data_IF_497565653306
#
_entry.id   IF_497565653306
#
_cell.length_a   1.000
_cell.length_b   1.000
_cell.length_c   1.000
_cell.angle_alpha   90.00
_cell.angle_beta   90.00
_cell.angle_gamma   90.00
#
_symmetry.space_group_name_H-M   'P 1'
#
loop_
_entity.id
_entity.type
_entity.pdbx_description
1 polymer ?
#
# COMPACT_ATOMS: atom_id res chain seq x y z
N UNK A 1 12.35 -3.83 -18.34
CA UNK A 1 12.42 -3.48 -17.35
C UNK A 1 13.41 -2.25 -17.04
N UNK A 2 14.60 -1.96 -17.75
CA UNK A 2 15.20 -0.77 -17.38
C UNK A 2 13.99 0.33 -17.35
N UNK A 3 13.10 0.48 -18.04
CA UNK A 3 11.67 1.30 -18.42
C UNK A 3 11.05 1.56 -17.14
N UNK A 4 11.14 0.28 -16.41
CA UNK A 4 9.66 -0.16 -15.09
C UNK A 4 10.59 0.65 -13.90
N UNK A 5 11.69 0.61 -13.96
CA UNK A 5 12.77 1.51 -12.94
C UNK A 5 12.43 3.01 -13.15
N UNK A 6 12.92 3.31 -13.98
CA UNK A 6 12.94 5.02 -13.91
C UNK A 6 11.60 5.43 -13.68
N UNK A 7 10.83 4.39 -14.22
CA UNK A 7 9.63 5.20 -13.94
C UNK A 7 8.77 5.23 -12.76
N UNK A 8 9.45 4.56 -12.11
CA UNK A 8 9.34 3.79 -10.79
C UNK A 8 10.09 5.30 -9.80
N UNK A 9 11.62 4.98 -9.86
CA UNK A 9 12.01 5.81 -9.19
C UNK A 9 11.63 7.70 -9.35
N UNK A 10 11.13 7.93 -10.87
CA UNK A 10 10.25 9.04 -11.14
C UNK A 10 9.44 9.22 -10.77
N UNK A 11 8.07 8.44 -10.82
CA UNK A 11 7.46 8.29 -9.72
C UNK A 11 7.28 8.56 -7.94
N UNK A 12 8.82 8.10 -8.02
CA UNK A 12 8.25 8.31 -6.24
C UNK A 12 8.75 9.61 -5.97
N UNK A 13 9.69 10.59 -7.02
CA UNK A 13 10.29 11.70 -6.51
C UNK A 13 8.72 12.66 -7.01
N UNK A 14 8.18 12.67 -8.03
CA UNK A 14 7.17 13.29 -8.25
C UNK A 14 5.62 12.75 -6.76
N UNK A 15 5.36 12.07 -6.48
CA UNK A 15 4.54 11.96 -5.16
C UNK A 15 5.11 12.76 -4.55
N UNK A 16 6.32 12.69 -4.30
CA UNK A 16 6.96 13.27 -3.48
C UNK A 16 6.45 15.01 -3.53
N UNK A 17 7.18 15.47 -4.71
CA UNK A 17 6.84 16.88 -4.64
C UNK A 17 5.68 17.27 -4.85
N UNK A 18 4.98 16.76 -5.29
CA UNK A 18 3.40 16.97 -5.41
C UNK A 18 2.72 17.06 -4.09
N UNK A 19 2.92 15.96 -3.26
CA UNK A 19 2.55 16.17 -1.68
C UNK A 19 3.16 17.04 -0.82
N UNK A 20 4.25 17.70 -1.27
CA UNK A 20 4.98 19.25 -0.78
C UNK A 20 3.87 19.88 -1.58
N UNK A 21 3.72 20.36 -2.71
CA UNK A 21 2.88 20.94 -2.95
C UNK A 21 1.58 21.22 -2.83
N UNK A 22 0.89 20.19 -2.68
CA UNK A 22 -0.86 19.53 -1.76
C UNK A 22 -0.71 20.18 -0.28
N UNK A 23 0.71 19.78 0.56
CA UNK A 23 0.52 20.14 1.69
C UNK A 23 0.44 21.78 2.17
N UNK A 24 1.11 22.67 0.94
CA UNK A 24 1.30 23.78 0.93
C UNK A 24 0.08 24.53 1.21
N UNK A 25 -1.01 24.20 0.52
CA UNK A 25 -2.39 24.61 0.39
C UNK A 25 -3.06 24.77 1.50
N UNK A 26 -2.56 24.10 2.73
CA UNK A 26 -3.29 23.70 3.87
C UNK A 26 -2.59 24.80 4.67
N UNK A 27 -3.42 26.02 5.07
CA UNK A 27 -3.43 27.04 5.83
C UNK A 27 -3.78 27.00 7.28
N UNK A 28 -4.37 26.05 7.64
CA UNK A 28 -5.02 25.48 9.11
C UNK A 28 -4.80 23.86 9.02
N UNK A 29 -4.56 23.92 10.36
CA UNK A 29 -5.08 21.81 10.78
C UNK A 29 -6.46 21.88 10.60
N UNK A 30 -6.13 20.75 9.97
CA UNK A 30 -7.79 20.29 8.99
C UNK A 30 -7.32 18.62 8.21
N UNK A 31 -8.63 18.00 8.53
CA UNK A 31 -8.63 16.65 7.39
C UNK A 31 -7.57 16.68 6.25
N UNK A 32 -7.35 17.35 5.68
CA UNK A 32 -7.11 17.59 4.26
C UNK A 32 -5.79 17.93 4.74
N UNK A 33 -4.97 18.79 5.91
CA UNK A 33 -3.73 19.30 6.17
C UNK A 33 -3.35 18.11 6.50
N UNK A 34 -3.97 17.18 7.34
CA UNK A 34 -3.00 15.79 8.23
C UNK A 34 -3.17 14.58 6.83
N UNK A 35 -3.75 14.77 6.12
CA UNK A 35 -4.06 13.37 4.98
C UNK A 35 -2.76 14.41 4.24
N UNK A 36 -2.47 15.18 4.15
CA UNK A 36 -1.29 15.93 2.75
C UNK A 36 0.12 15.20 3.51
N UNK A 37 0.35 15.67 5.36
CA UNK A 37 1.56 15.49 5.69
C UNK A 37 1.37 14.13 5.56
N UNK A 38 0.58 13.23 6.48
CA UNK A 38 1.00 11.94 5.87
C UNK A 38 1.78 11.71 5.06
N UNK A 39 0.96 12.09 3.51
CA UNK A 39 1.16 11.45 2.22
C UNK A 39 2.71 12.10 1.87
N UNK A 40 2.92 14.14 2.75
CA UNK A 40 4.21 14.07 2.26
C UNK A 40 5.44 12.80 3.65
N UNK A 41 5.08 12.53 4.26
CA UNK A 41 6.07 12.20 4.85
C UNK A 41 6.16 10.80 4.30
N UNK A 42 5.16 9.99 4.13
CA UNK A 42 5.31 8.77 3.15
C UNK A 42 5.73 8.57 1.73
N UNK A 43 5.47 9.52 1.37
CA UNK A 43 6.10 10.06 0.08
C UNK A 43 7.95 10.32 0.12
N UNK A 44 8.56 10.86 1.09
CA UNK A 44 9.75 10.99 1.32
C UNK A 44 10.72 9.79 2.06
N UNK A 45 9.72 8.91 2.58
CA UNK A 45 9.84 7.58 2.85
C UNK A 45 10.23 7.22 2.13
N UNK A 46 9.70 6.88 1.03
CA UNK A 46 10.17 5.60 -0.01
C UNK A 46 10.66 6.33 -0.85
N UNK A 47 11.26 7.72 -0.82
CA UNK A 47 12.68 8.21 -1.53
C UNK A 47 14.13 7.80 -0.80
N UNK A 48 13.66 7.58 1.05
CA UNK A 48 14.67 6.86 1.25
C UNK A 48 15.39 5.59 1.43
N UNK A 49 13.61 4.43 1.17
CA UNK A 49 13.83 3.55 0.90
C UNK A 49 15.02 2.87 -0.57
N UNK A 50 14.10 3.76 -1.73
CA UNK A 50 14.96 3.68 -3.11
C UNK A 50 16.48 3.78 -2.39
N UNK A 51 16.36 5.04 -2.15
CA UNK A 51 18.06 5.66 -1.65
C UNK A 51 18.87 4.74 -1.20
N UNK A 52 18.28 3.83 -0.43
CA UNK A 52 19.72 2.90 0.43
C UNK A 52 19.49 1.81 -0.24
N UNK A 53 19.12 1.56 -1.61
CA UNK A 53 19.85 0.56 -2.53
C UNK A 53 20.15 1.17 -3.47
N UNK A 54 19.75 2.24 -4.30
CA UNK A 54 20.27 2.68 -5.53
C UNK A 54 21.24 3.39 -5.31
N UNK A 55 21.10 4.58 -4.36
CA UNK A 55 22.54 5.91 -3.78
C UNK A 55 22.78 7.04 -4.83
N UNK A 56 21.38 6.82 -5.63
CA UNK A 56 21.86 8.22 -6.22
C UNK A 56 22.09 9.75 -5.75
N UNK A 57 22.88 10.18 -6.65
CA UNK A 57 23.40 11.59 -6.02
C UNK A 57 22.01 12.57 -6.35
N UNK A 58 21.06 12.64 -6.75
CA UNK A 58 19.61 13.27 -6.90
C UNK A 58 19.01 13.04 -6.00
N UNK A 59 18.83 11.41 -5.72
CA UNK A 59 17.93 10.95 -4.66
C UNK A 59 18.96 11.79 -3.52
N UNK A 60 19.90 11.72 -3.21
CA UNK A 60 21.06 12.48 -2.12
C UNK A 60 20.05 13.62 -1.91
N UNK A 61 20.13 14.67 -2.81
CA UNK A 61 20.22 15.97 -2.75
C UNK A 61 18.38 16.41 -2.58
N UNK A 62 17.23 15.50 -3.09
CA UNK A 62 16.05 15.52 -2.58
C UNK A 62 15.59 15.32 -1.34
N UNK A 63 16.12 14.43 -0.89
CA UNK A 63 16.76 13.45 0.77
C UNK A 63 16.99 15.03 1.33
N UNK A 64 17.96 15.18 1.49
CA UNK A 64 18.58 17.03 1.86
C UNK A 64 17.94 18.27 1.90
N UNK A 65 17.18 18.05 0.82
CA UNK A 65 16.06 18.99 1.07
C UNK A 65 15.12 18.80 2.12
N UNK A 66 14.49 17.72 1.41
CA UNK A 66 12.91 17.23 2.47
C UNK A 66 13.70 17.13 3.99
N UNK A 67 14.62 16.37 4.28
CA UNK A 67 15.40 16.67 5.72
C UNK A 67 15.07 17.81 6.54
N UNK A 68 15.46 19.28 5.56
CA UNK A 68 15.05 20.55 6.74
C UNK A 68 14.01 20.84 6.57
N UNK A 69 13.23 20.63 5.97
CA UNK A 69 11.63 21.12 5.84
C UNK A 69 10.60 20.93 6.79
N UNK A 70 10.30 21.99 7.67
CA UNK A 70 9.29 22.02 8.30
C UNK A 70 7.85 21.64 7.65
N UNK A 71 7.41 20.22 8.29
CA UNK A 71 6.23 19.49 7.72
C UNK A 71 4.95 19.78 8.55
N UNK A 72 4.22 20.71 7.90
CA UNK A 72 3.27 21.25 8.47
C UNK A 72 2.19 22.03 7.93
N UNK A 73 0.83 22.88 8.23
CA UNK A 73 0.33 23.77 7.70
C UNK A 73 0.44 25.01 7.83
N UNK A 74 0.43 25.81 7.14
CA UNK A 74 0.38 27.42 7.30
C UNK A 74 2.23 27.40 6.81
N UNK A 75 2.90 26.76 6.23
CA UNK A 75 3.60 26.58 5.69
C UNK A 75 4.04 26.55 3.83
N UNK A 76 3.19 27.42 3.37
CA UNK A 76 3.32 27.93 1.75
C UNK A 76 4.80 27.42 1.45
N UNK A 77 5.50 29.36 1.88
CA UNK A 77 6.60 29.50 0.79
C UNK A 77 7.87 28.21 1.17
N UNK A 78 7.84 27.88 2.73
CA UNK A 78 8.80 26.89 2.71
C UNK A 78 8.70 25.50 1.83
N UNK A 79 7.50 24.71 1.93
CA UNK A 79 7.03 23.77 0.63
C UNK A 79 6.82 23.83 -0.45
N UNK A 80 6.41 24.95 -1.31
CA UNK A 80 6.18 25.42 -2.55
C UNK A 80 8.01 25.68 -3.07
N UNK A 81 8.92 26.11 -2.18
CA UNK A 81 10.03 26.50 -2.91
C UNK A 81 11.06 25.22 -2.59
N UNK A 82 10.83 23.89 -1.87
CA UNK A 82 11.48 22.89 -2.01
C UNK A 82 10.48 22.34 -2.99
N UNK A 83 9.62 22.27 -3.37
CA UNK A 83 8.78 21.60 -4.51
C UNK A 83 9.47 21.80 -6.07
N UNK A 84 9.66 23.28 -5.69
CA UNK A 84 10.15 24.21 -7.24
C UNK A 84 11.96 23.64 -7.14
N UNK A 85 12.47 23.31 -6.22
CA UNK A 85 13.83 23.09 -6.06
C UNK A 85 14.09 21.19 -6.49
N UNK A 86 12.82 20.44 -6.29
CA UNK A 86 12.89 19.39 -6.96
C UNK A 86 12.56 19.04 -8.39
N UNK A 87 11.88 19.87 -8.34
CA UNK A 87 11.41 20.11 -10.11
C UNK A 87 12.55 19.87 -11.40
N UNK A 88 14.30 20.35 -11.39
CA UNK A 88 14.64 20.39 -12.04
C UNK A 88 15.49 19.15 -12.09
N UNK A 89 15.31 18.87 -10.90
CA UNK A 89 16.29 17.19 -9.99
C UNK A 89 15.59 16.41 -11.32
N UNK A 90 14.22 16.37 -11.53
CA UNK A 90 13.95 15.24 -12.00
C UNK A 90 14.16 15.12 -13.18
N UNK A 91 14.31 16.21 -14.08
CA UNK A 91 14.37 16.48 -15.58
C UNK A 91 15.40 15.93 -16.07
N UNK A 92 16.66 15.95 -15.43
CA UNK A 92 17.99 15.71 -15.63
C UNK A 92 18.30 14.22 -15.40
N UNK A 93 17.41 13.79 -13.98
CA UNK A 93 17.93 12.48 -13.64
C UNK A 93 16.76 11.31 -15.21
N UNK A 94 16.20 11.26 -15.86
CA UNK A 94 15.89 10.44 -17.35
C UNK A 94 17.07 10.33 -17.83
N UNK A 95 17.98 10.94 -17.91
CA UNK A 95 18.85 10.99 -19.33
C UNK A 95 20.59 11.06 -19.00
N UNK A 96 20.45 10.89 -17.00
CA UNK A 96 21.68 10.51 -17.06
C UNK A 96 22.07 9.23 -16.37
N UNK A 97 21.51 8.10 -16.28
CA UNK A 97 21.69 7.07 -15.54
C UNK A 97 21.21 5.87 -16.57
N UNK A 98 22.39 4.55 -16.46
CA UNK A 98 21.90 3.06 -16.76
C UNK A 98 20.86 2.88 -16.23
N UNK A 99 19.72 3.08 -16.56
CA UNK A 99 18.74 2.31 -15.46
C UNK A 99 18.61 0.60 -16.16
N UNK A 100 19.20 0.24 -17.05
CA UNK A 100 19.57 -1.23 -17.33
C UNK A 100 20.34 -1.71 -15.82
N UNK A 101 21.29 -1.25 -15.21
CA UNK A 101 22.01 -1.54 -14.33
C UNK A 101 21.45 -1.15 -12.89
N UNK A 102 20.51 -0.51 -12.53
CA UNK A 102 19.71 -0.53 -11.54
C UNK A 102 18.81 -1.87 -10.72
N UNK A 103 19.33 -3.37 -11.16
CA UNK A 103 18.79 -3.90 -10.70
C UNK A 103 17.84 -4.53 -9.42
N UNK A 104 18.70 -3.59 -8.46
CA UNK A 104 18.58 -3.60 -6.87
C UNK A 104 16.90 -3.30 -6.62
N UNK A 105 16.46 -2.01 -7.50
CA UNK A 105 15.26 -1.82 -7.58
C UNK A 105 14.00 -2.42 -7.54
N UNK A 106 14.34 -4.03 -8.53
CA UNK A 106 13.68 -5.35 -8.83
C UNK A 106 12.36 -5.54 -7.66
N UNK A 107 13.13 -5.86 -6.60
CA UNK A 107 12.52 -6.13 -5.21
C UNK A 107 11.18 -4.90 -4.66
N UNK A 108 11.70 -3.82 -4.70
CA UNK A 108 10.81 -2.35 -4.66
C UNK A 108 9.85 -2.52 -5.74
N UNK A 109 10.36 -2.47 -6.91
CA UNK A 109 9.17 -2.53 -7.98
C UNK A 109 8.10 -3.31 -7.76
N UNK A 110 8.16 -5.15 -7.38
CA UNK A 110 7.13 -5.57 -7.04
C UNK A 110 6.74 -6.11 -5.69
N UNK A 111 6.50 -4.92 -5.00
CA UNK A 111 6.03 -4.87 -3.67
C UNK A 111 6.76 -5.56 -2.35
N UNK A 112 8.30 -6.04 -2.30
CA UNK A 112 8.75 -6.68 -1.49
C UNK A 112 9.90 -5.37 -0.95
N UNK A 113 10.07 -5.83 0.34
CA UNK A 113 10.50 -4.94 1.07
C UNK A 113 12.33 -5.22 1.01
N UNK A 114 13.25 -4.43 1.23
CA UNK A 114 14.46 -4.65 1.17
C UNK A 114 15.14 -5.29 2.46
N UNK A 115 14.83 -6.51 2.96
CA UNK A 115 15.49 -7.31 3.44
C UNK A 115 17.06 -7.23 3.41
N UNK A 116 17.83 -6.37 4.28
CA UNK A 116 19.14 -6.19 4.31
C UNK A 116 19.65 -8.09 4.22
N UNK A 117 20.15 -8.41 2.68
CA UNK A 117 20.88 -9.56 3.13
C UNK A 117 22.46 -9.25 3.73
N UNK A 118 22.50 -9.64 5.10
CA UNK A 118 23.30 -10.10 5.77
C UNK A 118 24.15 -11.16 5.38
N UNK A 119 24.56 -11.61 4.21
CA UNK A 119 25.49 -12.94 4.29
C UNK A 119 26.75 -13.13 5.63
N UNK A 120 26.29 -14.14 6.31
CA UNK A 120 27.33 -14.81 7.17
C UNK A 120 28.00 -15.84 6.33
N UNK A 121 28.88 -15.46 6.08
CA UNK A 121 30.15 -15.96 5.92
C UNK A 121 31.06 -16.08 7.66
N UNK A 122 31.44 -17.00 7.76
CA UNK A 122 31.94 -18.42 7.45
C UNK A 122 31.56 -19.11 8.88
N UNK A 123 31.84 -20.31 8.72
CA UNK A 123 33.41 -21.19 9.42
C UNK A 123 32.91 -22.86 9.21
N UNK A 124 33.44 -23.45 8.48
CA UNK A 124 34.02 -24.94 8.30
C UNK A 124 33.19 -26.22 8.72
N UNK A 125 33.30 -27.21 8.02
CA UNK A 125 34.02 -28.19 7.35
C UNK A 125 33.56 -29.25 6.72
N UNK A 126 34.61 -29.74 6.24
CA UNK A 126 34.31 -31.43 5.25
C UNK A 126 33.97 -31.58 3.90
N UNK A 127 35.35 -31.78 3.39
CA UNK A 127 35.49 -32.76 2.75
C UNK A 127 34.86 -33.77 1.80
N UNK A 128 35.02 -33.93 0.51
CA UNK A 128 34.91 -35.16 -0.21
C UNK A 128 34.95 -34.58 -1.68
N UNK A 129 36.10 -34.92 -2.46
CA UNK A 129 36.78 -35.16 -3.52
C UNK A 129 35.69 -36.00 -4.62
N UNK A 130 35.40 -35.18 -5.75
CA UNK A 130 36.72 -35.85 -6.81
C UNK A 130 35.80 -35.38 -8.04
N UNK A 131 36.49 -35.25 -9.04
CA UNK A 131 37.02 -35.22 -10.29
C UNK A 131 35.55 -35.49 -11.55
N UNK A 132 35.78 -34.61 -12.56
CA UNK A 132 34.83 -34.87 -13.67
C UNK A 132 34.15 -33.76 -14.95
N UNK A 133 35.61 -33.24 -15.40
CA UNK A 133 35.77 -32.51 -16.69
C UNK A 133 34.79 -33.32 -18.06
N UNK A 134 33.97 -32.64 -18.44
CA UNK A 134 34.10 -32.23 -19.91
C UNK A 134 33.07 -31.65 -20.33
N UNK A 135 33.90 -30.46 -20.96
CA UNK A 135 33.44 -29.46 -22.05
C UNK A 135 33.25 -30.52 -23.77
N UNK A 136 31.97 -29.95 -24.28
CA UNK A 136 31.62 -30.01 -25.34
C UNK A 136 31.30 -28.79 -26.34
N UNK A 137 31.64 -28.01 -26.77
CA UNK A 137 31.59 -27.12 -27.44
C UNK A 137 31.12 -27.68 -29.08
N UNK A 138 29.98 -26.86 -30.14
CA UNK A 138 29.72 -27.31 -31.29
C UNK A 138 29.49 -25.70 -31.72
N UNK A 139 29.88 -25.18 -33.00
CA UNK A 139 29.45 -23.85 -33.48
C UNK A 139 28.93 -24.53 -34.61
N UNK A 140 28.92 -23.40 -35.89
CA UNK A 140 27.83 -22.51 -35.68
C UNK A 140 26.99 -22.32 -37.27
N UNK A 141 26.24 -21.44 -37.51
CA UNK A 141 25.56 -20.85 -38.85
C UNK A 141 24.96 -21.50 -40.30
N UNK A 142 24.53 -20.66 -40.80
CA UNK A 142 23.66 -19.20 -41.48
C UNK A 142 22.33 -19.19 -41.65
N UNK A 143 22.20 -17.59 -41.51
CA UNK A 143 21.34 -16.92 -42.83
C UNK A 143 19.96 -16.78 -42.75
N UNK A 144 19.87 -15.80 -42.60
CA UNK A 144 19.68 -14.07 -43.56
C UNK A 144 17.80 -14.22 -43.43
N UNK A 145 17.33 -12.86 -43.47
CA UNK A 145 16.14 -12.72 -44.51
C UNK A 145 14.98 -11.98 -42.68
N UNK A 146 14.49 -10.64 -42.67
CA UNK A 146 14.02 -9.96 -43.26
C UNK A 146 12.59 -9.15 -42.76
N UNK A 147 12.55 -8.15 -42.60
CA UNK A 147 10.78 -7.20 -43.03
C UNK A 147 10.00 -7.60 -42.26
N UNK A 148 9.43 -6.99 -40.79
CA UNK A 148 8.43 -6.33 -40.78
C UNK A 148 7.51 -6.55 -39.35
N UNK A 149 7.28 -5.32 -39.05
CA UNK A 149 6.57 -4.87 -37.54
C UNK A 149 5.35 -5.52 -37.54
N UNK A 150 4.68 -5.39 -35.97
CA UNK A 150 3.57 -5.08 -35.97
C UNK A 150 3.12 -5.25 -34.14
N UNK A 151 3.33 -4.11 -33.49
CA UNK A 151 3.24 -3.60 -32.34
C UNK A 151 1.90 -4.28 -31.94
N UNK A 152 1.57 -5.31 -31.00
CA UNK A 152 0.34 -5.81 -30.31
C UNK A 152 -0.15 -5.11 -29.15
N UNK A 153 -0.97 -4.06 -29.44
CA UNK A 153 -1.26 -3.51 -28.31
C UNK A 153 -2.20 -4.42 -27.01
N UNK A 154 -1.68 -4.40 -26.15
CA UNK A 154 -2.39 -5.35 -24.98
C UNK A 154 -3.29 -4.77 -24.48
N UNK A 155 -4.52 -5.27 -25.20
CA UNK A 155 -5.71 -4.85 -24.74
C UNK A 155 -5.87 -5.40 -23.27
N UNK A 156 -5.53 -5.50 -22.26
CA UNK A 156 -6.39 -5.96 -20.70
C UNK A 156 -7.89 -6.21 -21.30
N UNK A 157 -7.85 -7.45 -21.48
CA UNK A 157 -9.23 -7.74 -21.13
C UNK A 157 -9.61 -8.04 -20.44
N UNK A 158 -10.22 -7.58 -19.52
CA UNK A 158 -11.29 -8.22 -18.18
C UNK A 158 -11.95 -9.03 -18.95
N UNK A 159 -11.79 -10.59 -19.05
CA UNK A 159 -12.74 -11.39 -18.64
C UNK A 159 -13.54 -11.11 -17.59
N UNK A 160 -15.11 -11.33 -18.25
CA UNK A 160 -16.09 -11.07 -16.67
C UNK A 160 -15.80 -12.28 -16.75
N UNK A 161 -15.31 -12.88 -15.39
CA UNK A 161 -15.40 -13.82 -14.23
C UNK A 161 -17.19 -14.25 -13.80
N UNK A 162 -18.24 -14.63 -14.63
CA UNK A 162 -19.19 -15.21 -14.48
C UNK A 162 -19.31 -16.46 -14.27
N UNK A 163 -18.93 -16.79 -12.88
CA UNK A 163 -19.08 -17.79 -12.24
C UNK A 163 -17.25 -18.65 -11.60
N UNK A 164 -17.90 -17.62 -9.70
CA UNK A 164 -17.13 -18.19 -9.37
C UNK A 164 -16.52 -19.64 -9.07
N UNK A 165 -15.39 -19.76 -8.78
CA UNK A 165 -15.09 -21.07 -8.29
C UNK A 165 -15.99 -21.41 -7.22
N UNK A 166 -16.44 -23.04 -7.40
CA UNK A 166 -17.25 -23.17 -5.91
C UNK A 166 -16.14 -24.00 -4.97
N UNK A 167 -15.72 -22.75 -4.18
CA UNK A 167 -15.08 -23.16 -3.23
C UNK A 167 -15.93 -23.17 -2.11
N UNK A 168 -15.31 -23.11 -0.87
CA UNK A 168 -15.91 -23.88 0.78
C UNK A 168 -16.03 -22.33 1.96
N UNK A 169 -17.06 -22.15 2.02
CA UNK A 169 -17.30 -20.64 2.61
C UNK A 169 -18.18 -19.90 1.68
N UNK A 170 -18.21 -19.10 2.71
CA UNK A 170 -19.27 -17.80 1.77
C UNK A 170 -18.51 -16.47 1.61
N UNK A 171 -19.00 -15.59 0.56
CA UNK A 171 -18.05 -13.98 0.23
C UNK A 171 -18.53 -13.53 1.62
N UNK A 172 -17.88 -12.64 2.12
CA UNK A 172 -18.32 -11.38 3.62
C UNK A 172 -17.40 -10.08 3.12
N UNK A 173 -18.32 -9.28 3.55
CA UNK A 173 -17.47 -8.01 3.19
C UNK A 173 -17.02 -7.69 4.69
N UNK A 174 -16.87 -8.41 6.10
CA UNK A 174 -15.95 -8.24 7.26
C UNK A 174 -16.37 -9.71 7.62
N UNK A 175 -15.00 -10.04 8.39
CA UNK A 175 -14.92 -11.39 9.42
C UNK A 175 -15.53 -11.45 10.52
N UNK A 176 -16.63 -12.49 10.30
CA UNK A 176 -16.95 -12.49 11.53
C UNK A 176 -17.18 -12.52 13.03
N UNK A 177 -15.73 -12.32 13.58
CA UNK A 177 -15.26 -12.24 14.98
C UNK A 177 -14.83 -10.65 14.58
N UNK A 178 -14.98 -10.00 13.48
CA UNK A 178 -15.04 -8.45 13.68
C UNK A 178 -15.59 -7.54 13.91
N UNK A 179 -15.87 -7.04 15.12
CA UNK A 179 -16.87 -6.42 15.45
C UNK A 179 -17.38 -5.03 14.95
N UNK A 180 -18.72 -4.74 14.72
CA UNK A 180 -18.84 -3.34 13.80
C UNK A 180 -18.72 -2.46 15.24
N UNK A 181 -17.99 -1.62 14.37
CA UNK A 181 -17.50 0.25 15.06
C UNK A 181 -18.51 0.85 15.91
N UNK A 182 -18.86 1.41 16.48
CA UNK A 182 -19.89 2.13 16.77
C UNK A 182 -19.17 3.61 16.52
N UNK A 183 -17.79 4.26 16.59
CA UNK A 183 -17.45 4.95 16.36
C UNK A 183 -16.49 5.18 14.80
N UNK A 184 -16.49 6.59 14.83
CA UNK A 184 -16.03 6.58 13.17
C UNK A 184 -14.50 6.46 13.80
N UNK A 185 -13.32 5.87 12.40
CA UNK A 185 -12.24 6.06 12.64
C UNK A 185 -12.05 7.57 12.24
N UNK A 186 -11.34 8.58 12.48
CA UNK A 186 -11.32 9.82 12.34
C UNK A 186 -9.53 9.97 11.41
N UNK A 187 -9.17 9.23 11.15
CA UNK A 187 -7.73 9.48 11.03
C UNK A 187 -6.54 10.39 11.43
N UNK A 188 -6.87 11.26 12.22
CA UNK A 188 -6.48 12.03 12.23
C UNK A 188 -5.00 12.03 12.84
N UNK A 189 -3.89 12.74 12.29
CA UNK A 189 -2.70 12.87 12.91
C UNK A 189 -2.76 13.01 13.98
N UNK A 190 -2.27 12.33 14.78
CA UNK A 190 -2.24 13.04 16.51
C UNK A 190 -0.85 13.48 16.40
N UNK A 191 -0.90 15.12 16.70
CA UNK A 191 0.57 15.44 16.68
C UNK A 191 0.95 15.32 18.17
N UNK A 192 -0.19 14.91 19.15
CA UNK A 192 0.18 15.09 20.18
C UNK A 192 1.41 13.78 20.80
N UNK A 193 1.36 12.61 19.60
CA UNK A 193 1.58 11.21 19.44
C UNK A 193 2.97 11.04 18.95
N UNK A 194 3.92 12.13 18.27
CA UNK A 194 4.50 12.63 17.24
C UNK A 194 5.82 11.47 17.03
N UNK A 195 6.49 10.91 18.53
CA UNK A 195 7.34 9.57 18.70
C UNK A 195 6.76 8.28 18.02
N UNK A 196 5.45 8.31 18.41
CA UNK A 196 4.66 7.03 18.07
C UNK A 196 4.26 7.33 16.33
N UNK A 197 4.01 8.01 15.74
CA UNK A 197 3.86 8.24 14.63
C UNK A 197 4.91 7.99 13.26
N UNK A 198 6.12 8.47 14.24
CA UNK A 198 7.30 8.50 13.74
C UNK A 198 7.70 7.05 13.48
N UNK A 199 7.31 5.97 14.68
CA UNK A 199 7.84 4.72 14.73
C UNK A 199 6.99 3.95 14.05
N UNK A 200 5.44 4.14 13.77
CA UNK A 200 4.44 3.18 12.82
C UNK A 200 4.58 3.43 11.66
N UNK A 201 4.84 4.38 11.18
CA UNK A 201 5.58 4.43 9.88
C UNK A 201 6.93 3.56 9.12
N UNK A 202 7.80 3.58 10.15
CA UNK A 202 8.41 2.46 9.89
C UNK A 202 8.38 0.65 10.71
N UNK A 203 6.71 0.63 10.94
CA UNK A 203 6.42 -0.33 11.78
C UNK A 203 5.79 -1.03 10.50
N UNK A 204 5.61 -2.82 10.37
CA UNK A 204 5.37 -3.34 9.07
C UNK A 204 3.44 -3.32 8.78
N UNK A 205 2.71 -2.87 9.56
CA UNK A 205 1.57 -2.16 9.76
C UNK A 205 1.46 -0.79 8.79
N UNK A 206 2.40 -0.01 8.82
CA UNK A 206 2.07 0.96 7.94
C UNK A 206 2.27 0.21 6.09
N UNK A 207 3.41 -0.39 6.15
CA UNK A 207 3.40 -1.28 4.53
C UNK A 207 2.63 -2.60 4.36
N UNK A 208 1.89 -2.49 5.52
CA UNK A 208 0.64 -3.58 4.94
C UNK A 208 -0.49 -3.33 3.47
N UNK A 209 -0.20 -2.16 2.75
CA UNK A 209 -0.91 -2.28 1.34
C UNK A 209 0.18 -2.92 0.56
N UNK A 210 1.40 -2.98 0.33
CA UNK A 210 2.53 -3.34 -0.14
C UNK A 210 2.01 -4.99 -0.59
N UNK A 211 1.75 -5.69 0.43
CA UNK A 211 1.53 -6.66 0.27
C UNK A 211 0.55 -6.81 -0.62
N UNK A 212 -0.73 -6.30 0.12
CA UNK A 212 -1.88 -6.10 -1.19
C UNK A 212 -2.23 -5.45 -2.33
N UNK A 213 -0.58 -5.30 -2.80
CA UNK A 213 -0.21 -5.15 -4.35
C UNK A 213 -0.03 -6.22 -4.66
N UNK A 214 0.41 -7.54 -4.37
CA UNK A 214 1.22 -8.67 -4.29
C UNK A 214 0.61 -9.46 -5.29
N UNK A 215 0.87 -9.91 -6.35
CA UNK A 215 0.58 -11.30 -7.25
C UNK A 215 -0.37 -12.37 -6.52
N UNK A 216 0.02 -12.42 -5.09
CA UNK A 216 -0.46 -13.74 -4.30
C UNK A 216 -1.72 -13.07 -3.56
N UNK A 217 -1.85 -11.42 -3.43
CA UNK A 217 -2.98 -10.73 -2.93
C UNK A 217 -3.99 -11.18 -4.00
N UNK A 218 -3.94 -11.01 -5.17
CA UNK A 218 -4.68 -11.08 -6.43
C UNK A 218 -5.22 -12.15 -7.03
N UNK A 219 -4.22 -13.15 -6.44
CA UNK A 219 -4.97 -14.54 -6.78
C UNK A 219 -5.62 -15.45 -5.71
N UNK A 220 -5.17 -14.77 -4.53
CA UNK A 220 -6.10 -14.88 -3.69
C UNK A 220 -7.58 -14.04 -3.51
N UNK A 221 -7.47 -12.83 -4.11
CA UNK A 221 -8.50 -12.04 -4.39
C UNK A 221 -9.83 -12.74 -5.44
N UNK A 222 -9.19 -13.36 -6.27
CA UNK A 222 -9.96 -13.77 -7.47
C UNK A 222 -10.64 -15.25 -6.99
N UNK A 223 -9.69 -16.11 -6.58
CA UNK A 223 -10.14 -17.11 -5.70
C UNK A 223 -11.04 -17.36 -5.08
N UNK A 224 -11.20 -16.28 -3.80
CA UNK A 224 -12.14 -15.58 -2.90
C UNK A 224 -13.19 -15.15 -3.88
N UNK A 225 -13.35 -14.86 -5.11
CA UNK A 225 -14.50 -14.66 -5.93
C UNK A 225 -14.81 -12.75 -6.04
N UNK A 226 -14.06 -11.84 -5.60
CA UNK A 226 -14.02 -10.53 -5.77
C UNK A 226 -12.97 -10.51 -6.77
N UNK A 227 -13.12 -8.95 -7.88
CA UNK A 227 -11.93 -8.54 -8.64
C UNK A 227 -10.70 -7.77 -7.88
N UNK A 228 -9.73 -7.88 -8.82
CA UNK A 228 -8.27 -7.23 -8.05
C UNK A 228 -8.27 -5.64 -7.28
N UNK A 229 -9.56 -5.45 -8.13
CA UNK A 229 -10.10 -4.11 -7.59
C UNK A 229 -10.90 -3.92 -6.36
N UNK A 230 -11.99 -4.72 -6.56
CA UNK A 230 -12.79 -4.65 -5.65
C UNK A 230 -12.16 -5.30 -3.86
N UNK A 231 -11.12 -5.99 -4.16
CA UNK A 231 -9.92 -5.88 -3.13
C UNK A 231 -9.68 -5.07 -1.86
N UNK A 232 -9.28 -3.98 -2.84
CA UNK A 232 -8.90 -2.89 -2.54
C UNK A 232 -10.08 -1.65 -1.25
N UNK A 233 -11.03 -2.73 -1.47
CA UNK A 233 -12.37 -1.42 -0.73
C UNK A 233 -12.41 -1.66 0.75
N UNK A 234 -12.74 -0.74 1.12
CA UNK A 234 -13.11 -1.20 2.80
C UNK A 234 -14.06 -2.00 3.09
N UNK A 235 -15.30 -1.71 2.54
CA UNK A 235 -16.18 -2.73 2.68
C UNK A 235 -15.92 -3.91 2.21
N UNK A 236 -14.74 -4.43 1.34
CA UNK A 236 -14.33 -5.86 1.58
C UNK A 236 -13.36 -6.39 2.89
N UNK A 237 -13.78 -7.63 2.95
CA UNK A 237 -12.98 -8.23 3.93
C UNK A 237 -11.35 -8.31 4.23
N UNK A 238 -10.47 -7.93 2.85
CA UNK A 238 -9.06 -7.85 2.85
C UNK A 238 -9.21 -7.17 3.74
N UNK A 239 -9.72 -5.42 3.36
CA UNK A 239 -9.00 -4.69 3.93
C UNK A 239 -9.65 -3.78 5.15
N UNK A 240 -10.24 -5.13 5.91
CA UNK A 240 -10.69 -5.20 7.03
C UNK A 240 -9.44 -5.65 8.55
N UNK A 241 -7.99 -6.04 7.41
CA UNK A 241 -6.77 -6.41 7.99
C UNK A 241 -5.94 -5.62 7.54
N UNK A 242 -5.70 -5.01 6.58
CA UNK A 242 -4.72 -4.62 5.35
C UNK A 242 -4.91 -3.26 5.08
N UNK A 243 -5.53 -2.40 6.11
CA UNK A 243 -5.87 -1.03 5.86
C UNK A 243 -6.81 -0.45 6.74
N UNK A 244 -6.83 0.60 7.56
CA UNK A 244 -8.09 1.36 8.15
C UNK A 244 -9.10 1.75 7.36
N UNK A 245 -10.34 1.04 7.89
CA UNK A 245 -11.48 1.31 7.17
C UNK A 245 -11.82 2.39 7.40
N UNK A 246 -12.32 3.74 6.98
CA UNK A 246 -13.08 5.16 7.35
C UNK A 246 -14.16 4.87 6.99
N UNK A 247 -15.36 5.38 8.21
CA UNK A 247 -16.99 5.13 8.16
C UNK A 247 -17.17 6.89 7.49
N UNK A 248 -17.74 6.86 6.70
CA UNK A 248 -18.63 7.94 5.78
C UNK A 248 -19.20 7.42 3.95
N UNK A 249 -18.27 7.04 3.95
CA UNK A 249 -18.04 6.30 2.48
C UNK A 249 -16.79 4.91 2.70
N UNK A 250 -17.45 3.41 2.98
CA UNK A 250 -17.06 2.45 2.98
C UNK A 250 -16.56 1.90 1.80
N UNK A 251 -17.32 2.19 0.85
CA UNK A 251 -16.58 1.98 -0.65
C UNK A 251 -15.66 2.61 -1.12
N UNK A 252 -15.03 3.91 -0.31
CA UNK A 252 -14.18 4.70 -1.44
C UNK A 252 -12.65 4.80 -0.48
N UNK A 253 -13.23 5.05 1.22
CA UNK A 253 -12.18 5.77 2.08
C UNK A 253 -11.41 4.66 2.68
N UNK A 254 -10.54 4.28 2.10
CA UNK A 254 -9.37 3.20 3.21
C UNK A 254 -8.19 4.22 3.24
N UNK A 255 -7.72 4.17 4.67
CA UNK A 255 -5.98 3.91 4.65
C UNK A 255 -5.29 3.24 4.24
N UNK A 256 -4.93 3.10 3.28
CA UNK A 256 -3.45 1.89 2.84
C UNK A 256 -2.58 1.87 3.55
N UNK A 257 -2.84 1.67 5.16
CA UNK A 257 -1.81 0.91 6.45
C UNK A 257 -2.92 0.52 7.04
N UNK A 258 -2.35 -0.04 8.19
CA UNK A 258 -2.86 -0.36 9.43
C UNK A 258 -2.37 0.26 10.48
N UNK A 259 -3.67 1.69 10.76
CA UNK A 259 -3.27 3.10 11.64
C UNK A 259 -3.69 2.45 13.21
N UNK A 260 -3.14 4.16 13.42
CA UNK A 260 -3.51 3.57 15.56
C UNK A 260 -4.85 3.59 15.83
N UNK A 261 -5.87 3.85 14.72
CA UNK A 261 -6.96 3.15 15.08
C UNK A 261 -7.18 1.91 15.20
N UNK A 262 -6.87 1.31 14.51
CA UNK A 262 -6.52 -0.35 13.92
C UNK A 262 -6.38 -1.14 15.40
N UNK A 263 -5.20 -0.47 16.49
CA UNK A 263 -4.74 -0.88 17.45
C UNK A 263 -6.39 -0.13 18.65
N UNK A 264 -6.02 1.26 18.89
CA UNK A 264 -6.07 1.88 19.93
C UNK A 264 -7.87 2.55 19.76
N UNK A 265 -8.74 1.52 18.67
CA UNK A 265 -10.17 1.83 18.42
C UNK A 265 -10.57 3.70 17.52
N UNK A 266 -11.60 3.36 16.89
CA UNK A 266 -12.30 4.45 16.42
C UNK A 266 -11.93 6.32 17.62
N UNK A 267 -11.48 6.95 16.87
CA UNK A 267 -11.25 7.60 17.95
C UNK A 267 -12.36 9.31 17.77
N UNK A 268 -13.02 8.93 17.06
CA UNK A 268 -14.31 10.27 16.54
C UNK A 268 -15.13 10.26 18.08
N UNK A 269 -15.02 9.26 18.79
CA UNK A 269 -15.88 9.77 20.46
C UNK A 269 -15.27 10.03 21.23
N UNK A 270 -13.93 9.64 21.51
CA UNK A 270 -13.13 9.83 22.11
C UNK A 270 -11.53 11.33 22.06
N UNK A 271 -11.75 11.67 20.95
CA UNK A 271 -10.88 12.54 20.79
C UNK A 271 -10.81 13.52 21.58
N UNK A 272 -11.89 14.66 20.97
CA UNK A 272 -11.89 15.61 21.93
C UNK A 272 -11.41 15.71 23.52
N UNK A 273 -12.53 14.62 24.20
CA UNK A 273 -12.24 14.73 25.52
C UNK A 273 -11.13 13.87 25.82
N UNK A 274 -10.40 12.79 24.70
CA UNK A 274 -8.74 12.90 25.63
C UNK A 274 -7.89 14.30 25.34
N UNK A 275 -7.97 15.07 24.70
CA UNK A 275 -7.12 16.07 24.15
C UNK A 275 -7.58 17.34 25.29
N UNK A 276 -8.55 16.93 26.16
CA UNK A 276 -8.92 18.28 27.49
C UNK A 276 -8.39 17.22 28.63
N UNK A 277 -8.01 16.03 28.27
CA UNK A 277 -7.37 15.06 29.71
C UNK A 277 -8.74 14.23 30.37
N UNK A 278 -9.80 14.06 29.72
CA UNK A 278 -10.62 13.42 30.75
C UNK A 278 -10.74 11.84 30.03
N UNK A 279 -11.04 11.13 31.11
CA UNK A 279 -10.72 9.60 31.56
C UNK A 279 -11.89 8.76 30.55
N UNK A 280 -12.13 8.97 29.77
CA UNK A 280 -13.61 8.38 29.43
C UNK A 280 -13.74 7.89 27.89
N UNK A 281 -12.12 7.50 27.96
CA UNK A 281 -11.89 6.75 25.90
C UNK A 281 -12.61 5.77 25.92
N UNK A 282 -12.51 4.64 26.76
CA UNK A 282 -13.24 3.07 27.30
C UNK A 282 -14.59 2.89 26.86
N UNK A 283 -14.96 4.31 27.46
CA UNK A 283 -16.37 4.35 26.65
C UNK A 283 -17.08 5.27 25.28
N UNK A 284 -15.90 5.55 24.37
CA UNK A 284 -16.14 6.23 23.47
C UNK A 284 -15.24 5.28 22.34
N UNK A 285 -15.13 4.27 22.69
CA UNK A 285 -14.59 3.48 21.23
C UNK A 285 -13.13 3.48 21.53
N UNK A 286 -12.78 3.99 22.43
CA UNK A 286 -10.97 3.21 22.78
C UNK A 286 -11.06 2.03 23.13
N UNK A 287 -9.61 1.10 22.86
CA UNK A 287 -9.78 -0.29 23.24
C UNK A 287 -8.99 -0.07 24.00
N UNK A 288 -9.22 -1.08 25.33
CA UNK A 288 -8.73 -1.37 26.77
C UNK A 288 -7.01 -1.81 26.45
N UNK A 289 -5.96 -1.50 26.07
CA UNK A 289 -5.09 -2.55 25.21
C UNK A 289 -4.05 -2.57 26.34
N UNK A 290 -4.18 -2.76 27.80
CA UNK A 290 -3.71 -2.48 28.96
C UNK A 290 -4.15 -3.71 29.46
N UNK A 291 -5.57 -4.44 28.80
CA UNK A 291 -5.72 -5.37 29.38
C UNK A 291 -5.43 -6.39 28.52
N UNK A 292 -4.62 -7.95 28.91
CA UNK A 292 -4.47 -9.23 28.04
C UNK A 292 -4.79 -9.54 27.11
N UNK A 293 -6.47 -9.79 27.74
CA UNK A 293 -7.41 -10.43 27.05
C UNK A 293 -7.78 -9.31 26.01
N UNK A 294 -7.85 -7.87 26.00
CA UNK A 294 -8.56 -7.18 25.18
C UNK A 294 -7.53 -7.09 23.86
N UNK A 295 -6.32 -6.50 24.31
CA UNK A 295 -4.89 -7.08 23.60
C UNK A 295 -5.16 -8.00 22.45
N UNK A 296 -4.77 -9.38 23.26
CA UNK A 296 -5.24 -10.58 22.47
C UNK A 296 -6.28 -10.76 21.65
N UNK A 297 -7.59 -10.45 21.75
CA UNK A 297 -8.51 -9.84 21.14
C UNK A 297 -8.13 -9.00 19.56
N UNK A 298 -7.89 -7.72 19.99
CA UNK A 298 -7.09 -6.81 19.08
C UNK A 298 -6.72 -7.76 18.26
N UNK A 299 -5.66 -8.25 18.81
CA UNK A 299 -4.53 -8.76 17.47
C UNK A 299 -4.88 -9.83 16.62
N UNK A 300 -5.49 -10.87 17.43
CA UNK A 300 -6.63 -11.85 16.85
C UNK A 300 -6.95 -11.65 15.88
N UNK A 301 -7.93 -10.30 15.49
CA UNK A 301 -8.57 -9.69 14.29
C UNK A 301 -7.82 -10.05 12.92
N UNK A 302 -6.43 -9.73 13.16
CA UNK A 302 -5.67 -10.21 11.60
C UNK A 302 -4.65 -11.13 12.01
N UNK A 303 -3.95 -11.55 13.07
CA UNK A 303 -3.26 -12.39 13.62
C UNK A 303 -3.44 -14.06 13.81
N UNK A 304 -4.95 -14.15 13.32
CA UNK A 304 -5.96 -15.35 13.51
C UNK A 304 -6.83 -15.43 12.62
N UNK A 305 -6.74 -15.99 11.56
CA UNK A 305 -8.21 -16.13 10.61
C UNK A 305 -8.52 -17.62 10.40
N UNK A 306 -9.50 -17.88 10.31
CA UNK A 306 -10.66 -18.83 10.78
C UNK A 306 -12.00 -18.74 10.03
N UNK A 307 -11.89 -17.72 8.33
CA UNK A 307 -12.71 -17.79 7.30
C UNK A 307 -12.70 -18.46 6.57
N UNK A 308 -13.53 -19.61 6.70
CA UNK A 308 -13.24 -20.95 5.78
C UNK A 308 -13.03 -20.47 4.00
N UNK A 309 -13.86 -19.34 3.59
CA UNK A 309 -13.66 -18.85 2.26
C UNK A 309 -12.13 -18.50 1.88
N UNK A 310 -11.48 -17.36 2.77
CA UNK A 310 -10.56 -16.63 2.81
C UNK A 310 -9.58 -17.84 2.65
N UNK A 311 -9.42 -18.93 4.03
CA UNK A 311 -8.39 -20.17 3.45
C UNK A 311 -8.86 -21.02 2.68
N UNK A 312 -9.52 -21.01 2.45
CA UNK A 312 -10.20 -21.85 0.81
C UNK A 312 -9.12 -21.39 -0.06
N UNK A 313 -9.26 -19.97 0.03
CA UNK A 313 -8.57 -19.49 -1.23
C UNK A 313 -7.06 -19.05 -1.15
N UNK A 314 -6.66 -19.37 -0.47
CA UNK A 314 -5.03 -19.62 0.01
C UNK A 314 -4.21 -18.61 0.67
N UNK A 315 -5.69 -17.82 1.82
CA UNK A 315 -4.77 -17.22 2.66
C UNK A 315 -4.65 -17.76 3.99
N UNK A 316 -3.31 -17.41 4.52
CA UNK A 316 -2.53 -18.38 5.95
C UNK A 316 -3.43 -17.97 7.22
N UNK A 317 -3.24 -19.25 7.56
CA UNK A 317 -4.33 -18.86 9.28
C UNK A 317 -3.83 -18.04 10.16
N UNK A 318 -1.79 -17.71 10.06
CA UNK A 318 -1.37 -17.19 11.03
C UNK A 318 -1.73 -17.86 12.65
N UNK A 319 -2.12 -19.11 12.38
CA UNK A 319 -2.19 -20.29 13.88
C UNK A 319 -0.83 -20.07 14.29
N UNK A 320 0.60 -19.90 13.72
CA UNK A 320 1.47 -19.86 14.70
C UNK A 320 1.69 -18.68 15.16
N UNK A 321 1.09 -17.67 15.14
CA UNK A 321 1.43 -16.20 15.37
C UNK A 321 2.04 -16.71 17.29
N UNK A 322 2.57 -15.75 17.72
CA UNK A 322 3.13 -15.51 18.93
C UNK A 322 3.19 -13.87 19.19
N UNK A 323 1.22 -13.84 20.04
CA UNK A 323 1.56 -12.90 20.46
C UNK A 323 2.12 -12.46 21.67
N UNK A 324 2.90 -13.34 22.59
CA UNK A 324 3.70 -12.53 23.50
C UNK A 324 5.72 -11.86 22.97
N UNK A 325 5.88 -12.86 21.92
CA UNK A 325 6.59 -12.20 21.35
C UNK A 325 6.71 -11.06 20.61
N UNK A 326 5.23 -10.39 19.71
CA UNK A 326 5.09 -10.36 18.85
C UNK A 326 4.79 -8.70 19.71
N UNK A 327 4.48 -8.73 20.77
CA UNK A 327 3.69 -7.89 21.51
C UNK A 327 5.30 -6.68 22.09
N UNK A 328 6.01 -7.61 22.29
CA UNK A 328 7.47 -6.88 22.07
C UNK A 328 8.36 -6.03 21.45
N UNK A 329 7.74 -5.84 20.34
CA UNK A 329 7.93 -5.39 18.87
C UNK A 329 7.25 -4.17 19.24
N UNK A 330 6.53 -3.54 19.80
CA UNK A 330 5.46 -2.07 19.99
C UNK A 330 6.18 -1.50 20.93
N UNK A 331 6.78 -0.32 20.66
CA UNK A 331 7.53 0.52 21.23
C UNK A 331 6.40 1.35 22.37
N UNK A 332 6.72 1.51 23.20
CA UNK A 332 6.03 2.75 24.26
C UNK A 332 6.64 3.43 24.67
N UNK A 333 5.76 4.62 24.59
CA UNK A 333 6.61 6.00 25.42
C UNK A 333 5.78 7.03 25.99
N UNK A 334 6.38 6.26 27.31
CA UNK A 334 6.16 6.57 28.83
C UNK A 334 6.29 8.01 28.80
N UNK A 335 5.46 9.14 28.80
CA UNK A 335 5.02 10.45 29.16
C UNK A 335 5.82 10.00 30.76
N UNK A 336 6.91 11.06 31.31
CA UNK A 336 7.23 10.61 32.90
C UNK A 336 5.77 11.57 33.58
N UNK A 337 4.99 12.16 33.00
CA UNK A 337 4.48 13.15 33.59
C UNK A 337 2.88 12.77 33.80
N UNK A 338 2.81 11.62 32.51
CA UNK A 338 1.50 10.57 32.62
C UNK A 338 1.77 9.27 33.72
N UNK A 339 3.44 8.88 33.50
CA UNK A 339 3.47 7.91 34.75
C UNK A 339 3.32 8.42 35.93
N UNK A 340 3.81 9.85 36.33
CA UNK A 340 3.50 10.27 37.53
C UNK A 340 1.58 10.64 37.98
N UNK A 341 1.30 11.03 37.19
CA UNK A 341 -0.29 11.01 36.66
C UNK A 341 -1.21 9.65 37.04
N UNK A 342 -0.88 8.48 36.15
CA UNK A 342 -1.32 7.60 36.01
C UNK A 342 -0.95 6.19 36.44
N UNK A 343 0.11 6.34 37.04
CA UNK A 343 1.19 5.31 37.43
C UNK A 343 1.88 4.24 36.36
N UNK A 344 2.83 3.99 36.53
CA UNK A 344 3.78 3.02 35.16
C UNK A 344 2.95 2.21 34.66
N UNK A 345 3.19 2.22 32.73
CA UNK A 345 2.85 1.50 32.14
C UNK A 345 2.74 -0.16 33.06
N UNK A 346 0.97 -0.49 32.96
CA UNK A 346 1.08 -2.23 33.50
C UNK A 346 2.18 -2.86 32.27
N UNK A 347 3.08 -3.70 33.01
CA UNK A 347 3.53 -4.75 32.65
C UNK A 347 2.53 -5.93 31.74
N UNK A 348 2.40 -6.42 30.56
CA UNK A 348 1.83 -7.41 30.58
C UNK A 348 2.51 -8.78 30.14
N UNK A 349 3.24 -9.82 31.12
CA UNK A 349 3.58 -10.54 31.50
C UNK A 349 3.37 -11.76 29.72
N UNK A 350 4.39 -11.81 29.43
CA UNK A 350 4.39 -13.11 28.27
C UNK A 350 3.71 -14.36 28.37
N UNK A 351 3.58 -14.84 29.62
CA UNK A 351 2.21 -15.72 29.67
C UNK A 351 1.42 -15.22 30.32
N UNK A 352 0.87 -13.99 30.55
CA UNK A 352 -0.37 -13.56 30.69
C UNK A 352 -1.28 -13.29 28.99
N UNK A 353 -0.34 -12.58 28.33
CA UNK A 353 -0.50 -12.40 26.57
C UNK A 353 -0.55 -13.52 25.99
N UNK A 354 0.27 -14.91 26.34
CA UNK A 354 -0.18 -16.34 25.85
C UNK A 354 -0.82 -17.12 26.37
N UNK A 355 -1.55 -16.95 27.13
CA UNK A 355 -3.03 -17.31 28.28
C UNK A 355 -4.18 -17.16 27.33
N UNK A 356 -3.84 -15.25 27.54
CA UNK A 356 -5.62 -14.60 26.33
C UNK A 356 -5.02 -15.11 25.18
N UNK A 357 -4.10 -15.02 24.19
CA UNK A 357 -4.09 -15.82 23.04
C UNK A 357 -5.28 -16.81 22.56
N UNK A 358 -4.62 -18.16 23.87
CA UNK A 358 -5.07 -19.59 24.00
C UNK A 358 -6.44 -19.50 23.80
N UNK A 359 -6.63 -18.87 24.76
CA UNK A 359 -8.06 -18.54 25.12
C UNK A 359 -8.51 -17.96 23.94
N UNK A 360 -8.53 -17.33 22.70
CA UNK A 360 -9.09 -16.90 21.74
C UNK A 360 -9.09 -17.89 20.23
N UNK A 361 -7.64 -18.62 20.64
CA UNK A 361 -7.70 -19.90 19.49
C UNK A 361 -8.54 -20.76 19.99
N UNK A 362 -8.88 -21.03 21.22
CA UNK A 362 -9.72 -22.10 21.57
C UNK A 362 -11.52 -21.92 20.93
N UNK A 363 -11.94 -20.55 21.73
CA UNK A 363 -12.98 -20.15 20.99
C UNK A 363 -13.23 -20.29 19.38
N UNK A 364 -12.26 -19.94 19.06
CA UNK A 364 -12.53 -19.70 17.55
C UNK A 364 -11.30 -20.35 17.02
N UNK A 365 -11.69 -21.77 16.59
CA UNK A 365 -10.74 -23.15 16.01
C UNK A 365 -10.36 -22.82 14.92
N UNK A 366 -9.32 -22.94 13.54
CA UNK A 366 -9.40 -22.97 12.46
C UNK A 366 -9.90 -24.20 11.95
N UNK A 367 -10.73 -24.00 10.91
CA UNK A 367 -11.55 -24.61 10.24
C UNK A 367 -10.34 -25.44 9.19
N UNK A 368 -11.01 -26.77 9.34
CA UNK A 368 -9.95 -27.67 7.86
C UNK A 368 -10.67 -27.75 6.79
N UNK A 369 -10.05 -27.04 5.83
CA UNK A 369 -10.67 -26.38 4.65
C UNK A 369 -9.64 -26.79 3.25
N UNK A 370 -10.26 -27.27 2.11
CA UNK A 370 -9.23 -27.28 0.69
C UNK A 370 -9.57 -26.27 0.35
N UNK A 371 -7.85 -26.17 0.10
CA UNK A 371 -6.40 -24.80 -0.03
C UNK A 371 -6.82 -25.15 -1.61
N UNK A 372 -7.48 -24.17 -2.59
CA UNK A 372 -7.14 -23.89 -3.68
C UNK A 372 -5.54 -24.04 -4.01
N UNK A 373 -5.01 -25.21 -5.10
CA UNK A 373 -3.78 -24.64 -5.60
C UNK A 373 -4.31 -24.27 -6.81
N UNK A 374 -3.85 -22.67 -6.77
CA UNK A 374 -3.60 -22.35 -8.07
C UNK A 374 -2.33 -22.73 -8.48
N UNK A 375 -2.23 -23.41 -9.63
CA UNK A 375 -0.38 -23.61 -10.27
C UNK A 375 0.00 -22.28 -10.86
N UNK A 376 1.19 -21.89 -10.51
CA UNK A 376 1.48 -20.16 -10.57
C UNK A 376 1.66 -21.09 -12.79
N UNK A 377 1.36 -20.29 -13.47
CA UNK A 377 0.79 -20.17 -14.81
C UNK A 377 1.95 -21.06 -15.34
N UNK A 378 2.47 -22.11 -15.97
CA UNK A 378 3.61 -22.70 -16.71
C UNK A 378 3.26 -21.74 -17.97
N UNK A 379 3.85 -20.57 -18.70
CA UNK A 379 3.87 -20.06 -19.87
C UNK A 379 4.64 -21.62 -20.84
N UNK A 380 3.38 -22.19 -21.60
CA UNK A 380 3.69 -23.03 -22.88
C UNK A 380 2.97 -22.72 -23.69
N UNK A 381 3.13 -22.98 -25.15
CA UNK A 381 3.53 -21.76 -26.41
C UNK A 381 1.50 -22.46 -26.63
N UNK A 382 1.24 -20.95 -27.55
CA UNK A 382 -0.01 -20.59 -28.09
C UNK A 382 0.13 -21.31 -29.54
N UNK A 383 -1.20 -22.57 -29.58
CA UNK A 383 -1.93 -24.07 -30.56
C UNK A 383 -3.24 -22.54 -31.54
N UNK A 384 -2.86 -23.26 -32.31
CA UNK A 384 -3.26 -22.16 -34.02
C UNK A 384 -4.79 -22.33 -33.85
N UNK A 385 -5.15 -20.53 -34.62
CA UNK A 385 -6.28 -20.09 -34.47
C UNK A 385 -7.05 -21.03 -35.80
N UNK A 386 -8.49 -21.47 -35.43
CA UNK A 386 -9.48 -22.10 -36.14
C UNK A 386 -11.01 -20.79 -36.10
N UNK A 387 -11.13 -20.10 -37.31
CA UNK A 387 -11.44 -19.09 -38.19
C UNK A 387 -13.27 -19.08 -38.51
N UNK A 388 -14.03 -18.53 -37.66
CA UNK A 388 -15.48 -18.70 -38.05
C UNK A 388 -15.98 -17.57 -38.19
N UNK A 389 -17.67 -17.31 -38.49
CA UNK A 389 -17.58 -15.65 -39.19
C UNK A 389 -18.76 -15.25 -38.07
N UNK A 390 -18.23 -13.56 -38.21
CA UNK A 390 -19.31 -12.48 -37.70
C UNK A 390 -20.37 -12.28 -37.86
N UNK A 391 -21.16 -12.08 -36.28
CA UNK A 391 -22.66 -11.93 -36.64
C UNK A 391 -23.21 -10.92 -35.91
N UNK A 392 -24.10 -10.33 -36.01
CA UNK A 392 -24.74 -8.61 -36.18
C UNK A 392 -24.43 -8.37 -34.20
N UNK A 393 -24.31 -7.16 -34.37
CA UNK A 393 -24.28 -6.14 -32.95
C UNK A 393 -25.76 -6.58 -31.86
N UNK A 394 -26.00 -7.09 -30.58
CA UNK A 394 -27.29 -6.10 -30.04
C UNK A 394 -27.47 -5.17 -29.49
N UNK A 395 -28.15 -4.43 -29.87
CA UNK A 395 -28.46 -3.30 -29.40
C UNK A 395 -28.52 -2.86 -27.51
N UNK A 396 -28.49 -2.06 -27.12
CA UNK A 396 -28.09 -1.63 -25.54
C UNK A 396 -29.42 -1.41 -25.18
N UNK A 397 -29.81 -2.19 -24.00
CA UNK A 397 -31.12 -2.05 -23.21
C UNK A 397 -31.12 -1.30 -22.16
N UNK A 398 -31.76 -0.42 -21.76
CA UNK A 398 -31.87 1.03 -20.99
C UNK A 398 -31.67 0.90 -19.69
N UNK A 399 -30.96 0.63 -18.66
CA UNK A 399 -30.78 0.91 -17.26
C UNK A 399 -31.25 1.94 -16.27
N UNK A 400 -32.09 2.41 -16.02
CA UNK A 400 -32.54 3.46 -14.74
C UNK A 400 -31.47 3.09 -13.64
N UNK A 401 -30.76 3.81 -13.40
CA UNK A 401 -30.31 4.46 -11.55
C UNK A 401 -31.85 4.85 -10.87
N UNK A 402 -31.91 4.15 -9.74
CA UNK A 402 -32.58 4.62 -8.75
C UNK A 402 -32.13 5.96 -8.02
N UNK A 403 -32.79 7.22 -7.75
CA UNK A 403 -31.99 8.56 -7.21
C UNK A 403 -32.24 8.78 -5.93
N UNK A 404 -30.82 8.60 -5.59
CA UNK A 404 -30.68 8.72 -4.02
C UNK A 404 -31.01 10.95 -4.83
N UNK A 405 -32.07 11.22 -3.39
CA UNK A 405 -32.07 12.98 -3.38
C UNK A 405 -30.84 13.42 -2.68
N UNK A 406 -29.89 14.12 -3.22
CA UNK A 406 -28.74 14.60 -3.02
C UNK A 406 -29.35 16.50 -2.85
N UNK A 407 -29.49 16.75 -1.68
CA UNK A 407 -29.59 18.25 -1.43
C UNK A 407 -28.52 18.65 -1.96
N UNK A 408 -28.87 19.39 -3.64
CA UNK A 408 -27.80 19.92 -4.21
C UNK A 408 -26.83 21.24 -3.86
N UNK A 409 -25.93 21.95 -2.98
CA UNK A 409 -24.94 23.33 -3.09
C UNK A 409 -24.61 22.88 -3.92
N UNK A 410 -24.94 23.64 -5.34
CA UNK A 410 -24.43 24.15 -6.47
C UNK A 410 -22.49 24.79 -5.63
N UNK A 411 -22.03 24.37 -5.90
CA UNK A 411 -20.68 24.53 -6.44
C UNK A 411 -20.27 24.29 -7.49
N UNK A 412 -20.53 24.74 -8.73
CA UNK A 412 -19.68 24.70 -9.84
C UNK A 412 -18.47 24.59 -10.18
N UNK A 413 -17.46 23.21 -9.95
CA UNK A 413 -16.57 23.02 -10.18
C UNK A 413 -15.99 23.70 -11.29
N UNK A 414 -15.37 24.15 -10.93
CA UNK A 414 -14.32 25.29 -12.22
C UNK A 414 -13.91 23.95 -13.53
N UNK A 415 -14.18 24.63 -14.36
CA UNK A 415 -13.89 23.90 -15.73
C UNK A 415 -12.59 23.82 -16.12
N UNK A 416 -11.55 23.25 -15.85
CA UNK A 416 -10.33 24.03 -16.44
C UNK A 416 -9.81 22.93 -17.72
N UNK A 417 -9.06 24.32 -18.69
CA UNK A 417 -8.81 23.71 -20.07
C UNK A 417 -7.42 23.65 -19.67
N UNK A 418 -7.09 22.37 -19.78
CA UNK A 418 -5.75 21.41 -19.94
C UNK A 418 -5.76 21.38 -21.41
N UNK A 419 -4.66 21.86 -22.19
CA UNK A 419 -4.24 20.93 -23.18
C UNK A 419 -4.24 19.56 -23.63
N UNK A 420 -5.11 18.96 -24.55
CA UNK A 420 -4.60 17.12 -25.07
C UNK A 420 -3.11 16.89 -24.54
N UNK A 421 -3.07 15.51 -23.83
CA UNK A 421 -1.65 14.90 -23.60
C UNK A 421 -1.37 14.61 -25.42
N UNK A 422 0.07 15.13 -25.63
CA UNK A 422 0.61 15.08 -26.68
C UNK A 422 0.75 13.52 -26.87
N UNK A 423 0.62 12.85 -28.45
CA UNK A 423 0.62 11.87 -28.69
C UNK A 423 2.24 11.05 -28.10
N UNK A 424 1.67 9.58 -27.55
CA UNK A 424 2.71 8.88 -26.78
C UNK A 424 2.78 7.57 -27.72
N UNK A 425 3.54 7.40 -28.34
CA UNK A 425 3.51 6.38 -29.37
C UNK A 425 4.83 5.15 -28.74
N UNK A 426 5.39 4.11 -29.50
CA UNK A 426 5.91 3.24 -28.89
C UNK A 426 7.77 3.71 -28.44
N UNK A 427 7.82 4.92 -29.98
CA UNK A 427 9.03 5.38 -29.94
C UNK A 427 9.32 6.71 -29.06
N UNK A 428 8.46 7.07 -28.36
CA UNK A 428 9.05 7.94 -27.62
C UNK A 428 9.74 7.50 -26.16
N UNK A 429 10.85 8.24 -25.92
CA UNK A 429 11.62 7.92 -24.61
C UNK A 429 11.12 7.86 -23.59
N UNK A 430 11.80 7.25 -22.80
CA UNK A 430 10.79 7.13 -20.79
C UNK A 430 10.83 8.20 -20.86
N UNK A 431 12.15 9.29 -20.56
CA UNK A 431 12.43 10.48 -20.68
C UNK A 431 11.30 11.33 -21.03
N UNK A 432 11.14 11.23 -22.13
CA UNK A 432 9.81 12.22 -22.71
C UNK A 432 8.45 11.98 -22.07
N UNK A 433 8.33 11.13 -21.93
CA UNK A 433 6.72 10.30 -21.34
C UNK A 433 7.05 11.22 -20.07
N UNK A 434 8.05 10.68 -19.28
CA UNK A 434 7.92 11.71 -17.70
C UNK A 434 7.84 13.12 -17.48
N UNK A 435 8.66 13.97 -19.09
CA UNK A 435 8.44 14.86 -19.29
C UNK A 435 6.76 15.33 -19.49
N UNK A 436 6.18 14.88 -20.31
CA UNK A 436 4.49 15.16 -20.68
C UNK A 436 4.18 14.48 -19.19
N UNK A 437 4.17 14.11 -18.55
CA UNK A 437 3.60 13.79 -17.15
C UNK A 437 4.21 14.86 -16.53
N UNK A 438 5.50 15.33 -15.72
CA UNK A 438 5.27 16.55 -15.30
C UNK A 438 4.85 17.33 -15.96
N UNK A 439 4.54 18.18 -16.98
CA UNK A 439 4.77 18.99 -17.80
C UNK A 439 2.73 19.31 -17.22
N UNK A 440 2.03 18.27 -17.42
CA UNK A 440 0.56 18.04 -17.38
C UNK A 440 0.39 18.35 -15.96
N UNK A 441 1.29 17.77 -14.74
CA UNK A 441 0.95 18.06 -13.20
C UNK A 441 1.06 19.39 -13.12
N UNK A 442 1.94 20.45 -13.52
CA UNK A 442 2.53 21.82 -13.39
C UNK A 442 1.24 22.47 -13.97
N UNK A 443 0.97 22.04 -15.34
CA UNK A 443 -0.46 22.76 -16.06
C UNK A 443 -1.69 22.93 -14.98
N UNK A 444 -1.67 21.67 -14.32
CA UNK A 444 -2.87 21.53 -13.55
C UNK A 444 -2.65 22.36 -12.43
N UNK A 445 -1.16 22.66 -11.49
CA UNK A 445 -0.96 23.17 -10.17
C UNK A 445 -1.63 24.46 -10.64
N UNK A 446 -0.56 25.24 -11.74
CA UNK A 446 -0.99 26.08 -12.32
C UNK A 446 -2.32 26.59 -12.56
N UNK A 447 -2.85 26.14 -13.38
CA UNK A 447 -4.63 26.14 -13.52
C UNK A 447 -5.43 26.60 -12.42
N UNK A 448 -4.85 25.84 -11.06
CA UNK A 448 -5.89 26.25 -9.77
C UNK A 448 -5.08 27.75 -9.43
N UNK A 449 -4.50 28.66 -10.08
CA UNK A 449 -4.12 30.12 -9.51
C UNK A 449 -2.97 29.67 -9.03
N UNK A 450 -2.21 29.31 -8.63
CA UNK A 450 -1.10 28.99 -7.89
C UNK A 450 0.53 29.22 -8.71
N UNK A 451 0.72 29.82 -10.15
CA UNK A 451 1.59 29.85 -10.69
C UNK A 451 2.49 31.44 -10.42
N UNK A 452 3.70 31.67 -9.37
CA UNK A 452 4.50 32.48 -9.80
C UNK A 452 5.62 32.14 -9.74
#
# INVERSE_FOLDING_TARGET
MARKRIMFVVGQILDYEYSLRGLAIATKRSPYAKAMERRTKVAYRGLKSVYKVVQLSELKRILDLGSALSIGPNNETELVSAAEKIAPIVAGLSQNHDWASLIALDPLLEGRSSSSTTENVEDSDQSGADSGATSETIAPDPGRGGDSDSVATDQTETVPVTGGLAIEGRIRSRPAWFQTEKFQTTVPGCSCHTKAEDWLLDDPHSESFDLMSSPRAVQIAQVYGISPTERLLGNRICMSCHGTVVSGDEQEEVFDAVTCESCHGPSSGYLDPHERGDDVGFSLGQRRLKSANDRAVNCSRCHYITDERLLAAGHPTEEDFNLSERSQAIEHWPDTKNVERAGPYPELSASSLASAFNTVKASRPVPTVNVVQIQAATTTPSVSQSSSPVGPRPTSGDYQRPQTVRTSRSSRAPSFQIPPLPAVGDSTSTGDILLIIKRRLELIYQSLGRGN
#
